data_IF_426275513803
#
_entry.id   IF_426275513803
#
_cell.length_a   1.000
_cell.length_b   1.000
_cell.length_c   1.000
_cell.angle_alpha   90.00
_cell.angle_beta   90.00
_cell.angle_gamma   90.00
#
_symmetry.space_group_name_H-M   'P 1'
#
loop_
_entity.id
_entity.type
_entity.pdbx_description
1 polymer ?
#
# COMPACT_ATOMS: atom_id res chain seq x y z
N UNK A 1 -2.93 9.05 -0.56
CA UNK A 1 -2.95 8.46 -1.47
C UNK A 1 -4.33 8.33 -2.40
N UNK A 2 -4.46 8.32 -3.67
CA UNK A 2 -5.34 8.82 -4.72
C UNK A 2 -4.70 9.79 -5.62
N UNK A 3 -3.64 8.78 -6.80
CA UNK A 3 -2.93 9.88 -7.19
C UNK A 3 -3.43 9.49 -8.42
N UNK A 4 -4.61 8.33 -9.00
CA UNK A 4 -5.05 8.82 -10.34
C UNK A 4 -6.75 7.74 -9.95
N UNK A 5 -7.43 8.14 -10.68
CA UNK A 5 -8.32 7.33 -11.17
C UNK A 5 -8.61 6.40 -12.71
N UNK A 6 -7.30 6.82 -13.07
CA UNK A 6 -7.44 5.73 -14.47
C UNK A 6 -6.82 4.19 -14.20
N UNK A 7 -7.21 3.29 -14.80
CA UNK A 7 -6.74 1.91 -14.76
C UNK A 7 -5.73 1.00 -15.48
N UNK A 8 -5.68 2.00 -16.88
CA UNK A 8 -4.37 1.54 -17.62
C UNK A 8 -3.42 1.49 -16.79
N UNK A 9 -2.05 0.72 -16.79
CA UNK A 9 -1.02 0.31 -16.25
C UNK A 9 0.01 1.14 -16.79
N UNK A 10 -0.06 1.71 -17.92
CA UNK A 10 1.13 2.53 -18.52
C UNK A 10 0.72 3.67 -17.91
N UNK A 11 -0.26 4.18 -18.50
CA UNK A 11 -1.11 5.93 -18.58
C UNK A 11 -0.37 5.86 -16.52
N UNK A 12 -1.04 4.95 -15.57
CA UNK A 12 -0.88 5.13 -14.68
C UNK A 12 0.33 5.27 -13.67
N UNK A 13 1.47 4.48 -14.58
CA UNK A 13 3.02 4.55 -14.12
C UNK A 13 3.54 6.38 -15.04
N UNK A 14 3.22 6.73 -15.87
CA UNK A 14 3.33 8.16 -16.22
C UNK A 14 2.73 8.95 -15.30
N UNK A 15 1.85 8.99 -14.81
CA UNK A 15 0.82 10.02 -14.03
C UNK A 15 1.82 9.90 -12.99
N UNK A 16 2.38 8.53 -12.22
CA UNK A 16 2.95 8.90 -10.94
C UNK A 16 4.35 8.85 -11.07
N UNK A 17 5.27 9.07 -12.33
CA UNK A 17 5.87 9.26 -12.71
C UNK A 17 6.19 10.94 -12.56
N UNK A 18 5.46 11.35 -13.16
CA UNK A 18 5.23 13.04 -13.36
C UNK A 18 5.27 13.81 -11.56
N UNK A 19 4.45 12.90 -10.96
CA UNK A 19 4.23 13.38 -9.35
C UNK A 19 5.92 13.34 -8.58
N UNK A 20 6.73 12.47 -9.23
CA UNK A 20 7.74 11.54 -7.83
C UNK A 20 9.28 12.30 -8.88
N UNK A 21 10.30 12.64 -7.98
CA UNK A 21 11.53 13.17 -8.41
C UNK A 21 11.86 11.39 -8.99
N UNK A 22 12.02 11.46 -10.45
CA UNK A 22 12.97 9.95 -11.27
C UNK A 22 13.88 9.36 -10.24
N UNK A 23 14.94 9.85 -9.41
CA UNK A 23 16.09 9.05 -8.32
C UNK A 23 15.02 8.46 -7.82
N UNK A 24 13.82 8.76 -7.17
CA UNK A 24 12.61 7.89 -6.09
C UNK A 24 11.86 7.03 -6.60
N UNK A 25 11.90 6.81 -7.94
CA UNK A 25 10.95 5.74 -8.56
C UNK A 25 11.32 4.28 -8.02
N UNK A 26 12.36 3.85 -8.29
CA UNK A 26 12.90 2.50 -7.39
C UNK A 26 12.66 2.39 -6.05
N UNK A 27 12.99 3.49 -5.26
CA UNK A 27 12.11 3.69 -3.84
C UNK A 27 10.92 3.41 -3.76
N UNK A 28 9.95 4.25 -4.33
CA UNK A 28 8.86 3.92 -4.67
C UNK A 28 8.32 2.86 -4.61
N UNK A 29 8.79 2.50 -5.75
CA UNK A 29 8.39 0.91 -6.30
C UNK A 29 8.31 -0.09 -5.45
N UNK A 30 9.46 -0.21 -4.50
CA UNK A 30 9.84 -1.15 -3.51
C UNK A 30 9.25 -1.06 -2.73
N UNK A 31 8.85 0.27 -2.00
CA UNK A 31 7.75 0.77 -0.56
C UNK A 31 6.39 0.36 -0.67
N UNK A 32 6.16 0.53 -1.75
CA UNK A 32 4.20 0.06 -2.42
C UNK A 32 4.56 -1.13 -2.46
N UNK A 33 5.26 -2.05 -3.35
CA UNK A 33 5.39 -3.66 -3.03
C UNK A 33 5.54 -4.38 -1.41
N UNK A 34 6.60 -3.71 -0.49
CA UNK A 34 6.58 -3.97 0.73
C UNK A 34 5.06 -3.70 1.46
N UNK A 35 4.37 -2.88 1.23
CA UNK A 35 2.94 -2.15 1.80
C UNK A 35 2.39 -3.11 1.50
N UNK A 36 2.29 -3.23 -0.09
CA UNK A 36 0.99 -4.49 -0.30
C UNK A 36 1.12 -5.78 0.29
N UNK A 37 2.21 -6.46 0.57
CA UNK A 37 2.82 -7.87 1.04
C UNK A 37 2.81 -7.66 2.39
N UNK A 38 2.82 -6.58 3.29
CA UNK A 38 2.83 -6.58 4.19
C UNK A 38 1.74 -6.53 5.63
N UNK A 39 1.01 -4.73 4.55
CA UNK A 39 -0.15 -4.59 5.36
C UNK A 39 -1.29 -4.50 4.70
N UNK A 40 -1.23 -4.29 3.40
CA UNK A 40 -2.27 -3.80 2.11
C UNK A 40 -2.28 -4.80 1.47
N UNK A 41 -2.98 -6.24 1.98
CA UNK A 41 -3.21 -7.49 1.63
C UNK A 41 -4.57 -7.08 0.55
N UNK A 42 -4.70 -7.88 -0.89
CA UNK A 42 -5.45 -7.77 -1.64
C UNK A 42 -6.90 -8.04 -1.41
N UNK A 43 -7.23 -9.40 -0.10
CA UNK A 43 -7.93 -9.72 0.23
C UNK A 43 -8.66 -9.49 1.63
N UNK A 44 -7.80 -9.29 2.33
CA UNK A 44 -8.15 -8.78 3.87
C UNK A 44 -7.16 -7.57 4.52
N UNK A 45 -7.33 -6.38 4.29
CA UNK A 45 -5.67 -5.63 3.86
C UNK A 45 -5.86 -5.28 6.00
N UNK A 46 -5.03 -5.10 6.62
CA UNK A 46 -4.73 -4.47 7.97
C UNK A 46 -4.69 -3.35 8.10
N UNK A 47 -6.03 -2.90 7.98
CA UNK A 47 -6.07 -1.22 8.12
C UNK A 47 -6.19 -0.54 9.50
N UNK A 48 -6.77 -1.17 9.99
CA UNK A 48 -6.10 -1.01 11.82
C UNK A 48 -5.18 -0.54 12.24
N UNK A 49 -3.92 -1.31 11.95
CA UNK A 49 -2.46 -0.98 11.92
C UNK A 49 -1.89 -0.45 10.93
N UNK A 50 -2.63 0.47 9.63
CA UNK A 50 -1.93 0.97 8.63
C UNK A 50 -1.09 2.57 8.84
N UNK A 51 0.03 2.44 8.97
CA UNK A 51 0.57 3.95 9.65
C UNK A 51 -0.04 4.92 8.48
N UNK A 52 -0.57 4.40 6.88
CA UNK A 52 -1.44 5.33 5.85
C UNK A 52 -3.05 5.39 6.08
N UNK A 53 -3.54 4.96 7.35
CA UNK A 53 -4.50 4.79 7.38
C UNK A 53 -5.35 6.30 7.44
N UNK A 54 -4.70 7.47 7.75
CA UNK A 54 -5.48 9.15 7.99
C UNK A 54 -5.37 9.63 6.25
N UNK A 55 -4.55 8.81 5.23
CA UNK A 55 -4.94 8.98 4.26
C UNK A 55 -4.68 8.72 3.26
N UNK A 56 -5.64 7.33 3.07
CA UNK A 56 -5.97 6.26 2.70
C UNK A 56 -7.53 6.23 2.48
N UNK A 57 -7.72 6.93 0.74
CA UNK A 57 -9.47 7.20 0.52
C UNK A 57 -9.99 5.19 0.72
N UNK A 58 -9.17 4.35 1.04
CA UNK A 58 -9.88 3.07 0.62
C UNK A 58 -9.37 2.68 2.18
N UNK A 59 -9.36 3.40 3.54
CA UNK A 59 -9.28 2.70 4.76
C UNK A 59 -11.03 2.52 5.06
N UNK A 60 -10.76 1.50 5.86
CA UNK A 60 -12.16 0.77 6.37
C UNK A 60 -12.79 -0.44 5.25
N UNK A 61 -12.10 -0.60 4.17
CA UNK A 61 -11.94 -2.45 3.64
C UNK A 61 -11.52 -3.06 3.90
N UNK A 62 -10.83 -2.85 4.75
CA UNK A 62 -10.00 -4.44 5.75
C UNK A 62 -10.54 -4.25 6.91
N UNK A 63 -9.24 -5.00 7.83
CA UNK A 63 -9.96 -5.25 9.28
C UNK A 63 -9.22 -4.22 9.98
N UNK A 64 -10.09 -3.49 11.08
CA UNK A 64 -10.06 -2.42 11.78
C UNK A 64 -9.83 -2.10 13.27
N UNK A 65 -10.39 -3.81 13.69
CA UNK A 65 -9.77 -3.99 15.04
C UNK A 65 -8.07 -3.78 15.05
N UNK A 66 -7.69 -3.06 16.01
CA UNK A 66 -6.06 -3.29 15.75
C UNK A 66 -5.47 -4.92 16.53
N UNK A 67 -6.12 -5.37 17.15
CA UNK A 67 -5.27 -6.54 17.49
C UNK A 67 -5.55 -7.44 16.62
N UNK A 68 -6.90 -7.90 15.88
CA UNK A 68 -7.33 -8.69 14.86
C UNK A 68 -6.24 -8.21 13.14
N UNK A 69 -5.86 -6.98 13.48
CA UNK A 69 -5.20 -6.09 12.52
C UNK A 69 -3.91 -6.73 12.28
N UNK A 70 -3.18 -6.77 13.96
CA UNK A 70 -2.05 -7.19 14.18
C UNK A 70 -1.20 -8.20 13.84
N UNK A 71 -2.39 -9.44 13.77
CA UNK A 71 -2.44 -10.62 13.20
C UNK A 71 -2.21 -10.99 12.21
N UNK A 72 -2.40 -10.26 11.10
CA UNK A 72 -2.35 -9.66 9.84
C UNK A 72 -1.46 -9.06 8.99
N UNK A 73 -0.37 -8.38 10.07
CA UNK A 73 1.09 -7.91 9.48
C UNK A 73 1.82 -9.00 9.56
N UNK A 74 2.36 -9.37 8.18
CA UNK A 74 3.26 -10.10 7.70
C UNK A 74 4.56 -9.69 7.71
N UNK A 75 5.78 -9.85 8.27
CA UNK A 75 6.98 -9.55 9.25
C UNK A 75 8.07 -10.54 7.75
N UNK A 76 9.85 -10.36 8.17
CA UNK A 76 10.62 -10.95 6.94
C UNK A 76 10.19 -12.78 7.38
N UNK A 77 10.10 -12.83 8.63
CA UNK A 77 9.77 -14.52 9.22
C UNK A 77 8.65 -14.66 8.29
N UNK A 78 8.32 -14.38 7.60
CA UNK A 78 6.57 -14.91 6.92
C UNK A 78 7.07 -14.59 5.74
N UNK A 79 8.58 -14.45 4.96
CA UNK A 79 8.60 -14.81 3.73
C UNK A 79 10.32 -15.28 3.74
N UNK A 80 10.24 -15.82 4.34
CA UNK A 80 11.96 -17.12 4.59
C UNK A 80 10.92 -18.49 3.76
#
# INVERSE_FOLDING_TARGET
FGWTVEKDPVKVEHIVGELIPQAEWTNLSQRMIWHGRRICHSRKPACGICPMAKLCPSVGIGEMDIEKAKLLLKTDEDFR
#
